data_IF_108537554908
#
_entry.id   IF_108537554908
#
_cell.length_a   1.000
_cell.length_b   1.000
_cell.length_c   1.000
_cell.angle_alpha   90.00
_cell.angle_beta   90.00
_cell.angle_gamma   90.00
#
_symmetry.space_group_name_H-M   'P 1'
#
loop_
_entity.id
_entity.type
_entity.pdbx_description
1 polymer ?
#
# COMPACT_ATOMS: atom_id res chain seq x y z
N UNK A 1 -22.34 -14.82 5.90
CA UNK A 1 -21.16 -14.78 6.96
C UNK A 1 -21.50 -13.47 7.66
N UNK A 2 -21.49 -12.92 8.87
CA UNK A 2 -21.24 -11.76 9.78
C UNK A 2 -19.58 -11.10 9.59
N UNK A 3 -19.68 -9.65 9.54
CA UNK A 3 -18.44 -8.91 9.27
C UNK A 3 -18.15 -9.36 11.09
N UNK A 4 -16.90 -9.53 11.23
CA UNK A 4 -15.63 -9.07 12.21
C UNK A 4 -14.98 -8.23 12.65
N UNK A 5 -15.85 -7.19 14.01
CA UNK A 5 -15.30 -5.90 14.50
C UNK A 5 -13.65 -6.07 14.85
N UNK A 6 -13.23 -4.54 14.50
CA UNK A 6 -11.93 -4.63 14.80
C UNK A 6 -12.01 -3.31 15.93
N UNK A 7 -10.95 -3.08 16.56
CA UNK A 7 -10.25 -2.76 17.27
C UNK A 7 -9.55 -1.36 16.84
N UNK A 8 -9.82 -0.77 15.85
CA UNK A 8 -8.78 0.50 15.10
C UNK A 8 -8.85 1.47 14.99
N UNK A 9 -8.40 2.89 14.97
CA UNK A 9 -8.35 4.42 15.18
C UNK A 9 -9.49 4.48 13.99
N UNK A 10 -10.16 5.29 14.21
CA UNK A 10 -11.57 6.29 13.46
C UNK A 10 -10.39 6.63 12.18
N UNK A 11 -10.54 6.49 10.72
CA UNK A 11 -9.66 7.07 9.91
C UNK A 11 -9.55 8.44 9.63
N UNK A 12 -10.44 9.28 10.43
CA UNK A 12 -9.74 10.68 10.45
C UNK A 12 -8.69 10.70 11.82
N UNK A 13 -9.05 9.97 12.73
CA UNK A 13 -7.74 9.89 13.45
C UNK A 13 -6.45 9.66 13.05
N UNK A 14 -6.59 8.36 12.37
CA UNK A 14 -5.13 8.57 11.27
C UNK A 14 -4.47 9.16 10.24
N UNK A 15 -5.93 10.42 10.19
CA UNK A 15 -5.12 11.57 9.05
C UNK A 15 -4.09 12.46 9.64
N UNK A 16 -4.24 12.96 10.70
CA UNK A 16 -3.23 13.41 10.96
C UNK A 16 -1.71 13.32 11.15
N UNK A 17 -1.55 12.00 11.65
CA UNK A 17 -0.53 11.16 12.08
C UNK A 17 0.14 10.77 10.54
N UNK A 18 -0.85 10.42 9.36
CA UNK A 18 -0.56 10.30 8.22
C UNK A 18 -0.30 11.40 7.47
N UNK A 19 -0.58 12.70 6.91
CA UNK A 19 -0.29 13.69 6.62
C UNK A 19 0.73 13.93 7.11
N UNK A 20 1.41 13.95 8.32
CA UNK A 20 2.56 14.21 8.72
C UNK A 20 3.75 13.23 8.52
N UNK A 21 3.76 12.23 8.51
CA UNK A 21 4.37 11.33 7.82
C UNK A 21 4.31 11.40 6.47
N UNK A 22 3.64 11.81 5.51
CA UNK A 22 3.85 11.97 4.05
C UNK A 22 4.58 12.95 3.86
N UNK A 23 4.31 13.97 4.68
CA UNK A 23 5.05 15.14 4.36
C UNK A 23 6.74 15.07 4.95
N UNK A 24 7.05 14.16 6.14
CA UNK A 24 8.33 14.14 6.45
C UNK A 24 8.86 13.20 5.48
N UNK A 25 8.50 12.30 4.90
CA UNK A 25 8.82 10.72 3.95
C UNK A 25 8.99 11.73 2.02
N UNK A 26 8.12 13.03 1.53
CA UNK A 26 8.14 13.93 1.14
C UNK A 26 9.64 14.65 1.11
N UNK A 27 9.90 15.40 2.17
CA UNK A 27 11.07 15.96 2.57
C UNK A 27 12.38 15.27 2.85
N UNK A 28 12.08 14.25 3.02
CA UNK A 28 13.03 13.27 3.05
C UNK A 28 13.40 12.73 1.54
N UNK A 29 12.93 13.26 0.64
CA UNK A 29 13.26 12.30 -0.84
C UNK A 29 12.54 10.66 -1.26
N UNK A 30 11.65 10.22 -0.52
CA UNK A 30 11.13 9.28 -0.53
C UNK A 30 8.95 9.17 -0.13
N UNK A 31 8.69 10.54 -0.72
CA UNK A 31 7.23 10.49 -0.93
C UNK A 31 6.36 9.56 -1.40
N UNK A 32 7.08 9.03 -2.43
CA UNK A 32 6.58 7.84 -3.73
C UNK A 32 5.86 6.94 -2.51
N UNK A 33 6.70 6.44 -1.08
CA UNK A 33 6.19 5.38 -0.14
C UNK A 33 4.99 5.78 0.75
N UNK A 34 5.05 7.34 0.62
CA UNK A 34 4.45 7.56 1.65
C UNK A 34 2.98 8.92 1.18
N UNK A 35 1.99 8.42 1.40
CA UNK A 35 1.33 9.50 0.27
C UNK A 35 0.33 9.74 1.14
N UNK A 36 0.25 10.96 1.32
CA UNK A 36 -1.75 11.36 1.67
C UNK A 36 -2.25 12.24 0.78
N UNK A 37 -2.75 11.95 -0.23
CA UNK A 37 -3.69 12.80 -1.19
C UNK A 37 -5.02 12.46 -1.97
N UNK A 38 -5.92 13.70 -1.38
CA UNK A 38 -7.17 13.42 -1.60
C UNK A 38 -7.69 12.29 -0.94
N UNK A 39 -8.18 11.41 -1.70
CA UNK A 39 -9.44 9.96 -0.99
C UNK A 39 -8.22 8.87 -0.59
N UNK A 40 -7.05 8.94 -1.58
CA UNK A 40 -5.99 7.76 -0.94
C UNK A 40 -4.85 7.88 -0.77
N UNK A 41 -4.67 6.97 0.27
CA UNK A 41 -3.58 7.44 1.65
C UNK A 41 -2.74 6.43 1.49
N UNK A 42 -1.44 6.37 0.95
CA UNK A 42 -0.78 4.83 0.40
C UNK A 42 0.55 4.79 1.33
N UNK A 43 1.04 4.55 1.34
CA UNK A 43 2.20 3.36 2.65
C UNK A 43 2.86 2.33 1.93
N UNK A 44 4.17 2.00 1.90
CA UNK A 44 4.93 1.49 1.37
C UNK A 44 6.30 1.33 2.30
N UNK A 45 6.48 0.14 2.48
CA UNK A 45 7.97 0.24 3.70
C UNK A 45 8.82 0.07 2.72
N UNK A 46 9.23 -0.13 1.34
CA UNK A 46 10.20 0.08 0.47
C UNK A 46 10.71 -2.09 0.11
N UNK A 47 10.11 -2.74 1.02
CA UNK A 47 10.51 -3.90 1.17
C UNK A 47 9.19 -5.12 0.84
N UNK A 48 8.11 -4.50 0.32
CA UNK A 48 7.18 -5.13 -0.36
C UNK A 48 5.65 -5.31 0.06
N UNK A 49 5.29 -4.57 1.98
CA UNK A 49 4.72 -4.60 2.95
C UNK A 49 4.17 -3.37 2.27
N UNK A 50 2.69 -2.90 2.00
CA UNK A 50 1.72 -1.43 2.15
C UNK A 50 0.57 -1.74 2.22
N UNK A 51 0.36 -0.71 2.66
CA UNK A 51 -1.34 -0.05 2.82
C UNK A 51 -1.97 1.06 2.46
N UNK A 52 -3.16 1.14 1.96
CA UNK A 52 -3.95 2.03 1.11
C UNK A 52 -4.88 1.82 2.16
N UNK A 53 -5.03 3.50 2.20
CA UNK A 53 -6.33 3.86 3.30
C UNK A 53 -7.12 4.88 1.78
N UNK A 54 -8.42 4.25 1.54
CA UNK A 54 -9.04 4.87 0.47
C UNK A 54 -10.25 5.66 1.19
N UNK A 55 -10.63 6.94 1.24
CA UNK A 55 -11.61 7.37 2.27
C UNK A 55 -12.53 7.71 0.82
N UNK A 56 -14.49 7.05 1.57
CA UNK A 56 -15.02 6.94 0.89
C UNK A 56 -16.07 8.16 1.45
N UNK A 57 -17.67 7.78 0.40
CA UNK A 57 -18.53 9.22 0.68
C UNK A 57 -18.98 8.82 2.22
N UNK A 58 -19.38 9.89 3.08
CA UNK A 58 -20.18 9.32 4.09
C UNK A 58 -19.50 9.42 5.11
N UNK A 59 -18.63 9.47 5.39
CA UNK A 59 -17.56 9.33 6.01
C UNK A 59 -17.34 7.36 6.47
N UNK A 60 -17.34 6.88 5.34
CA UNK A 60 -16.77 5.16 5.43
C UNK A 60 -15.16 5.31 4.61
N UNK A 61 -14.99 4.18 4.91
CA UNK A 61 -13.26 3.65 4.69
C UNK A 61 -13.24 2.79 4.05
N UNK A 62 -11.93 2.62 3.58
CA UNK A 62 -11.61 1.10 3.26
C UNK A 62 -10.15 0.90 3.38
N UNK A 63 -9.42 0.27 3.90
CA UNK A 63 -7.75 -0.29 4.42
C UNK A 63 -7.39 -1.01 4.08
N UNK A 64 -6.75 -1.41 2.90
CA UNK A 64 -6.59 -2.41 2.33
C UNK A 64 -4.91 -2.60 1.88
N UNK A 65 -4.28 -3.54 2.22
CA UNK A 65 -3.05 -3.86 1.66
C UNK A 65 -2.51 -5.73 1.78
N UNK A 66 -1.66 -5.39 2.14
CA UNK A 66 -0.30 -6.97 2.17
C UNK A 66 0.76 -6.30 3.10
N UNK A 67 0.95 -7.86 3.81
CA UNK A 67 2.44 -7.90 4.37
C UNK A 67 3.22 -9.00 3.44
N UNK A 68 4.68 -8.36 3.15
CA UNK A 68 5.24 -9.41 1.88
C UNK A 68 5.66 -11.10 2.89
N UNK A 69 5.50 -10.69 3.80
CA UNK A 69 5.98 -12.13 4.39
C UNK A 69 5.11 -13.06 5.73
N UNK A 70 4.37 -11.89 6.20
CA UNK A 70 3.20 -12.82 6.89
C UNK A 70 2.03 -12.77 6.91
N UNK A 71 1.73 -12.25 5.72
CA UNK A 71 -0.15 -12.61 4.52
C UNK A 71 0.13 -13.90 4.52
N UNK A 72 -0.72 -14.39 5.14
CA UNK A 72 -1.00 -15.76 5.00
C UNK A 72 -2.40 -16.09 4.36
N UNK A 73 -3.14 -14.82 4.18
CA UNK A 73 -4.43 -15.02 3.15
C UNK A 73 -4.31 -14.94 1.70
N UNK A 74 -4.88 -15.82 0.64
CA UNK A 74 -4.78 -15.55 -0.49
C UNK A 74 -5.23 -15.36 -1.70
N UNK A 75 -5.81 -14.23 -1.46
CA UNK A 75 -7.20 -13.53 -2.14
C UNK A 75 -6.56 -13.42 -3.81
N UNK A 76 -7.94 -14.08 -4.50
CA UNK A 76 -8.32 -13.86 -6.10
C UNK A 76 -6.89 -14.26 -6.71
N UNK A 77 -5.96 -13.36 -7.30
CA UNK A 77 -5.02 -14.21 -8.21
C UNK A 77 -3.61 -14.52 -6.88
N UNK A 78 -3.65 -13.95 -6.21
CA UNK A 78 -2.90 -14.51 -5.04
C UNK A 78 -3.23 -15.89 -5.07
N UNK A 79 -4.44 -16.28 -4.98
CA UNK A 79 -4.43 -18.14 -4.94
C UNK A 79 -3.91 -18.79 -5.83
N UNK A 80 -4.19 -18.32 -6.61
CA UNK A 80 -3.61 -19.16 -8.16
C UNK A 80 -2.28 -19.21 -8.37
N UNK A 81 -1.17 -17.81 -8.03
CA UNK A 81 -0.04 -17.93 -8.42
C UNK A 81 1.15 -18.58 -7.25
N UNK A 82 0.53 -18.28 -6.05
CA UNK A 82 1.10 -19.30 -4.49
C UNK A 82 0.44 -20.88 -4.33
N UNK A 83 -0.43 -21.17 -5.47
CA UNK A 83 -1.02 -22.81 -5.58
C UNK A 83 -1.79 -22.73 -3.96
N UNK A 84 -2.40 -22.05 -3.74
CA UNK A 84 -3.03 -21.76 -2.30
C UNK A 84 -4.16 -21.99 -1.89
N UNK A 85 -4.85 -22.51 -0.95
CA UNK A 85 -6.57 -22.36 -0.98
C UNK A 85 -6.89 -20.54 -0.85
N UNK A 86 -7.98 -20.25 -1.50
CA UNK A 86 -8.08 -19.34 -1.22
C UNK A 86 -8.90 -18.41 -0.30
N UNK A 87 -8.65 -17.37 -0.01
CA UNK A 87 -9.14 -16.68 1.24
C UNK A 87 -10.30 -15.65 0.61
N UNK A 88 -11.63 -15.43 1.03
CA UNK A 88 -12.55 -14.38 0.10
C UNK A 88 -12.48 -13.21 1.40
N UNK A 89 -11.69 -12.25 1.08
CA UNK A 89 -11.64 -11.27 2.09
C UNK A 89 -12.69 -10.44 1.76
N UNK A 90 -13.99 -10.60 0.67
CA UNK A 90 -14.85 -9.86 0.85
C UNK A 90 -15.73 -10.88 1.03
N UNK A 91 -16.02 -11.70 1.88
CA UNK A 91 -17.20 -12.65 2.16
C UNK A 91 -18.21 -11.84 3.00
N UNK A 92 -19.38 -11.52 3.21
CA UNK A 92 -20.56 -10.86 3.75
C UNK A 92 -20.04 -9.19 3.75
N UNK A 93 -18.87 -9.04 2.65
CA UNK A 93 -18.47 -7.22 2.54
C UNK A 93 -19.84 -6.58 1.88
N UNK A 94 -20.25 -4.99 2.00
CA UNK A 94 -20.63 -4.62 1.42
C UNK A 94 -20.62 -4.11 0.12
N UNK A 95 -20.87 -3.90 -0.83
CA UNK A 95 -20.36 -3.72 -2.62
C UNK A 95 -19.86 -2.21 -2.62
N UNK A 96 -19.94 -1.22 -1.43
CA UNK A 96 -18.73 -0.67 -1.72
C UNK A 96 -17.31 -0.50 -1.45
N UNK A 97 -17.00 -1.81 -0.77
CA UNK A 97 -15.39 -2.73 -0.55
C UNK A 97 -14.99 -2.46 -2.02
N UNK A 98 -15.76 -3.28 -2.82
CA UNK A 98 -15.70 -3.98 -4.36
C UNK A 98 -14.56 -2.77 -5.18
N UNK A 99 -14.84 -1.41 -5.06
CA UNK A 99 -14.22 -0.29 -5.88
C UNK A 99 -12.75 -0.08 -5.10
N UNK A 100 -12.37 0.08 -3.75
CA UNK A 100 -11.11 -0.36 -3.49
C UNK A 100 -10.04 -1.45 -4.04
N UNK A 101 -10.70 -2.35 -4.36
CA UNK A 101 -10.01 -3.71 -3.97
C UNK A 101 -9.65 -3.94 -5.57
N UNK A 102 -10.62 -3.81 -6.39
CA UNK A 102 -10.67 -3.60 -7.99
C UNK A 102 -9.74 -3.01 -8.15
N UNK A 103 -9.66 -1.45 -7.92
CA UNK A 103 -8.42 -0.51 -8.18
C UNK A 103 -7.19 -1.47 -7.43
N UNK A 104 -6.68 -2.10 -6.65
CA UNK A 104 -5.28 -2.69 -6.19
C UNK A 104 -5.53 -3.87 -7.05
N UNK A 105 -6.08 -4.67 -7.18
CA UNK A 105 -6.02 -5.80 -8.45
C UNK A 105 -5.52 -5.23 -9.71
N UNK A 106 -6.17 -3.98 -10.41
CA UNK A 106 -6.32 -3.60 -11.70
C UNK A 106 -4.71 -2.89 -11.54
N UNK A 107 -3.87 -2.59 -10.35
CA UNK A 107 -2.41 -2.24 -10.32
C UNK A 107 -1.28 -3.56 -10.17
N UNK A 108 -1.93 -5.01 -10.38
CA UNK A 108 -1.26 -6.19 -10.14
C UNK A 108 -1.05 -6.26 -8.91
N UNK A 109 -1.49 -5.86 -7.67
CA UNK A 109 -0.91 -6.05 -6.32
C UNK A 109 -1.93 -7.07 -5.61
N UNK A 110 -1.19 -7.58 -4.79
CA UNK A 110 -1.77 -9.00 -3.93
C UNK A 110 -2.27 -8.34 -2.69
N UNK A 111 -3.13 -8.83 -2.40
CA UNK A 111 -4.29 -8.29 -1.05
C UNK A 111 -3.64 -9.33 -0.10
N UNK A 112 -3.44 -8.90 1.23
CA UNK A 112 -3.58 -9.78 2.24
C UNK A 112 -5.06 -9.42 3.35
N UNK A 113 -4.81 -8.23 3.72
CA UNK A 113 -6.34 -7.55 4.00
C UNK A 113 -7.21 -6.48 3.82
N UNK A 114 -8.16 -6.98 3.80
CA UNK A 114 -9.32 -5.82 3.33
C UNK A 114 -10.35 -5.31 4.17
N UNK A 115 -9.73 -3.95 5.21
CA UNK A 115 -11.05 -3.46 5.99
C UNK A 115 -11.80 -2.96 6.13
N UNK A 116 -13.48 -2.77 6.21
CA UNK A 116 -14.07 -1.37 5.99
C UNK A 116 -14.70 -0.72 7.12
N UNK A 117 -14.79 0.73 7.33
CA UNK A 117 -15.41 1.53 8.19
C UNK A 117 -16.26 2.20 7.71
N UNK A 118 -17.15 1.67 8.55
CA UNK A 118 -18.75 2.11 7.72
C UNK A 118 -19.53 3.54 8.57
N UNK A 119 -18.21 3.83 9.03
CA UNK A 119 -18.43 5.49 9.65
C UNK A 119 -18.51 5.73 10.91
N UNK A 120 -18.76 4.67 12.02
CA UNK A 120 -18.51 4.08 13.46
C UNK A 120 -17.27 2.90 13.71
N UNK A 121 -17.49 1.65 12.82
CA UNK A 121 -16.96 0.43 13.25
C UNK A 121 -15.96 0.12 12.27
N UNK A 122 -14.32 -0.26 12.25
CA UNK A 122 -14.00 -1.31 11.69
C UNK A 122 -14.55 -2.30 11.57
N UNK A 123 -14.57 -3.36 10.62
CA UNK A 123 -15.02 -4.24 10.33
C UNK A 123 -14.01 -5.24 9.23
N UNK A 124 -13.91 -6.52 9.07
CA UNK A 124 -13.42 -7.39 8.19
C UNK A 124 -14.25 -8.87 8.10
N UNK A 125 -13.83 -9.06 6.72
CA UNK A 125 -14.71 -10.57 6.35
C UNK A 125 -14.28 -11.52 7.45
N UNK A 126 -14.47 -12.59 8.12
CA UNK A 126 -14.43 -13.37 8.88
C UNK A 126 -13.38 -14.68 8.53
N UNK A 127 -11.96 -14.71 8.72
CA UNK A 127 -11.71 -15.97 8.71
C UNK A 127 -10.18 -15.99 9.78
N UNK A 128 -9.47 -17.51 10.09
CA UNK A 128 -8.88 -17.41 11.36
C UNK A 128 -7.46 -17.69 10.70
N UNK A 129 -7.05 -17.47 9.49
CA UNK A 129 -5.64 -17.08 9.21
C UNK A 129 -5.32 -15.74 9.39
N UNK A 130 -3.56 -15.54 9.83
CA UNK A 130 -3.62 -13.95 9.93
C UNK A 130 -3.00 -13.45 8.79
N UNK A 131 -3.27 -12.66 8.23
CA UNK A 131 -3.68 -11.52 7.60
C UNK A 131 -2.72 -10.48 6.94
N UNK A 132 -1.70 -10.76 8.04
CA UNK A 132 -0.70 -10.08 7.92
C UNK A 132 -0.43 -8.15 8.44
N UNK A 133 -1.85 -8.02 8.79
CA UNK A 133 -2.27 -6.75 8.84
C UNK A 133 -1.24 -6.30 10.39
N UNK A 134 -0.61 -6.79 11.11
CA UNK A 134 -0.24 -6.35 12.19
C UNK A 134 1.30 -6.52 12.05
N UNK A 135 1.83 -6.89 11.25
CA UNK A 135 3.15 -7.20 10.41
C UNK A 135 3.61 -5.63 10.24
N UNK A 136 3.07 -5.43 8.66
CA UNK A 136 3.12 -4.06 8.41
C UNK A 136 3.12 -3.31 9.43
N UNK A 137 3.23 -2.85 10.50
CA UNK A 137 3.41 -1.91 11.61
C UNK A 137 2.94 -0.94 11.12
N UNK A 138 1.94 -0.05 10.25
CA UNK A 138 1.19 1.08 9.89
C UNK A 138 1.45 1.85 10.59
N UNK A 139 2.44 2.75 10.52
CA UNK A 139 3.03 4.24 11.31
C UNK A 139 1.79 5.12 11.72
N UNK A 140 0.72 4.92 11.09
CA UNK A 140 -0.11 5.97 11.47
C UNK A 140 -1.16 5.15 12.41
N UNK A 141 -1.24 4.34 13.07
CA UNK A 141 -2.02 3.68 13.83
C UNK A 141 -1.81 4.28 15.38
N UNK A 142 -0.65 4.48 15.79
CA UNK A 142 -0.24 5.28 17.27
C UNK A 142 0.51 6.23 16.70
N UNK A 143 1.02 7.44 17.65
CA UNK A 143 1.47 8.18 18.07
C UNK A 143 2.96 7.59 18.11
N UNK A 144 3.30 6.67 19.12
CA UNK A 144 4.32 5.86 19.10
C UNK A 144 5.19 5.46 17.90
N UNK A 145 4.18 4.39 16.73
CA UNK A 145 4.68 3.83 15.55
C UNK A 145 4.76 4.69 14.56
N UNK A 146 4.42 6.11 14.36
CA UNK A 146 4.59 7.30 13.86
C UNK A 146 5.93 7.85 14.22
N UNK A 147 6.29 8.01 15.16
CA UNK A 147 7.64 8.39 15.84
C UNK A 147 8.37 7.52 15.01
N UNK A 148 8.47 6.44 15.24
CA UNK A 148 9.46 5.21 15.19
C UNK A 148 9.44 5.31 13.28
N UNK A 149 8.55 5.74 12.84
CA UNK A 149 8.13 5.39 11.14
C UNK A 149 9.15 7.02 10.53
N UNK A 150 9.07 8.00 11.54
CA UNK A 150 10.07 9.31 11.47
C UNK A 150 10.90 8.48 10.73
N UNK A 151 11.64 9.38 9.42
CA UNK A 151 13.50 9.08 8.99
C UNK A 151 13.99 9.99 10.03
N UNK A 152 15.03 9.45 10.91
CA UNK A 152 16.10 10.64 11.44
C UNK A 152 16.86 12.04 10.18
N UNK A 153 17.18 12.88 10.87
CA UNK A 153 17.48 13.54 10.37
C UNK A 153 18.82 12.97 9.36
N UNK A 154 19.05 12.85 8.35
CA UNK A 154 19.80 13.03 6.93
C UNK A 154 20.91 13.51 7.46
N UNK A 155 21.77 13.64 8.07
CA UNK A 155 22.76 14.69 8.34
C UNK A 155 23.28 14.92 6.70
N UNK A 156 23.80 15.79 5.87
CA UNK A 156 24.10 15.76 4.66
C UNK A 156 25.51 15.92 4.87
N UNK A 157 25.72 14.61 4.42
CA UNK A 157 27.20 14.28 4.33
C UNK A 157 27.48 14.57 2.96
N UNK A 158 28.17 15.96 2.54
CA UNK A 158 27.98 16.25 1.41
C UNK A 158 29.48 15.48 0.47
N UNK A 159 28.44 14.99 -0.31
CA UNK A 159 29.24 14.51 -1.32
C UNK A 159 29.51 15.04 -2.30
N UNK A 160 30.99 15.47 -1.73
CA UNK A 160 32.00 16.13 -2.66
C UNK A 160 31.98 15.35 -4.23
N UNK A 161 31.67 16.23 -5.14
CA UNK A 161 30.98 15.75 -6.48
C UNK A 161 32.24 15.48 -6.84
N UNK A 162 33.21 13.86 -7.23
CA UNK A 162 34.12 13.51 -8.27
C UNK A 162 34.06 12.74 -9.14
N UNK A 163 33.65 13.43 -10.73
CA UNK A 163 34.09 12.33 -11.53
C UNK A 163 33.66 11.30 -12.57
N UNK A 164 32.27 11.91 -13.29
CA UNK A 164 32.29 11.31 -14.65
C UNK A 164 30.63 10.48 -15.13
N UNK A 165 30.38 10.99 -15.67
CA UNK A 165 29.31 10.45 -16.31
C UNK A 165 29.69 9.50 -17.88
N UNK A 166 29.20 8.60 -17.43
CA UNK A 166 28.91 7.94 -19.19
C UNK A 166 27.70 8.07 -19.38
N UNK A 167 27.30 8.50 -20.56
CA UNK A 167 25.73 7.88 -21.04
C UNK A 167 25.82 6.70 -21.66
N UNK A 168 24.83 5.45 -21.12
CA UNK A 168 24.22 4.43 -22.15
C UNK A 168 23.75 5.06 -23.11
N UNK A 169 24.48 4.64 -24.26
CA UNK A 169 23.66 4.82 -25.40
C UNK A 169 22.65 3.49 -25.92
N UNK A 170 21.26 4.00 -25.85
CA UNK A 170 20.31 3.24 -26.36
C UNK A 170 21.16 2.88 -28.19
N UNK A 171 21.02 1.74 -28.23
CA UNK A 171 21.31 0.98 -29.91
C UNK A 171 20.07 0.74 -30.07
N UNK A 172 20.06 1.79 -31.13
CA UNK A 172 19.17 2.05 -32.52
C UNK A 172 20.32 2.25 -33.53
N UNK A 173 20.40 1.32 -34.59
CA UNK A 173 20.89 1.03 -35.79
C UNK A 173 19.87 0.10 -35.94
N UNK A 174 19.40 -0.02 -37.87
CA UNK A 174 19.26 0.62 -38.72
C UNK A 174 20.50 0.69 -40.02
N UNK A 175 20.37 0.06 -40.47
CA UNK A 175 19.97 0.16 -42.37
C UNK A 175 19.16 -0.96 -43.18
N UNK A 176 18.16 -0.37 -44.37
CA UNK A 176 18.57 0.32 -45.24
C UNK A 176 19.09 -0.33 -45.82
N UNK A 177 18.48 -1.12 -47.34
CA UNK A 177 17.32 -0.49 -47.90
C UNK A 177 17.63 -1.48 -49.86
N UNK A 178 16.38 -1.96 -50.63
CA UNK A 178 16.36 -1.67 -51.53
C UNK A 178 17.22 -3.25 -52.55
N UNK A 179 17.01 -3.53 -53.60
CA UNK A 179 16.32 -3.31 -54.93
C UNK A 179 15.97 -4.67 -55.84
N UNK A 180 14.82 -4.22 -56.43
CA UNK A 180 14.25 -5.27 -57.56
C UNK A 180 15.25 -6.68 -57.89
N UNK A 181 13.98 -7.64 -57.74
CA UNK A 181 13.46 -8.24 -59.01
C UNK A 181 12.39 -8.74 -59.17
#
# INVERSE_FOLDING_TARGET
MALVQLDLPDPMALRGRWAALAAVRAAAGSGERCRALGALWHYDDGHGSWADLHHLDEGRAVLLGQDRNDSETYYAEAADFFEEKETDLLAGAPDWWERPVRRARDEELFLGFVYGFDGSVWQRAEYELDDGFASVRLPPLSDERTREGVPGPRLAHGRLAHGRSRPVRALRGVRRRADRR
#
